data_IF_672082380468
#
_entry.id   IF_672082380468
#
_cell.length_a   1.000
_cell.length_b   1.000
_cell.length_c   1.000
_cell.angle_alpha   90.00
_cell.angle_beta   90.00
_cell.angle_gamma   90.00
#
_symmetry.space_group_name_H-M   'P 1'
#
loop_
_entity.id
_entity.type
_entity.pdbx_description
1 polymer ?
#
# COMPACT_ATOMS: atom_id res chain seq x y z
N UNK A 1 -12.64 11.95 7.58
CA UNK A 1 -11.78 11.60 7.11
C UNK A 1 -11.20 10.65 6.36
N UNK A 2 -10.56 10.56 5.16
CA UNK A 2 -10.67 9.47 4.51
C UNK A 2 -9.51 8.49 5.41
N UNK A 3 -10.41 6.92 4.57
CA UNK A 3 -9.21 5.91 5.14
C UNK A 3 -8.21 5.67 4.22
N UNK A 4 -7.00 4.90 5.01
CA UNK A 4 -5.66 5.11 4.17
C UNK A 4 -5.50 3.47 3.99
N UNK A 5 -5.63 3.41 2.31
CA UNK A 5 -5.35 1.98 2.50
C UNK A 5 -3.64 2.19 1.73
N UNK A 6 -2.56 1.61 2.50
CA UNK A 6 -1.25 1.43 2.17
C UNK A 6 -0.92 0.70 1.34
N UNK A 7 -0.48 1.33 0.27
CA UNK A 7 0.53 0.18 -0.51
C UNK A 7 1.44 -0.18 0.11
N UNK A 8 2.24 -1.63 -0.50
CA UNK A 8 2.89 -2.67 -0.10
C UNK A 8 4.23 -1.67 -0.05
N UNK A 9 4.34 -0.58 -0.77
CA UNK A 9 5.49 -0.03 -0.57
C UNK A 9 5.72 0.68 0.83
N UNK A 10 4.55 1.54 1.34
CA UNK A 10 4.42 1.88 2.57
C UNK A 10 4.43 0.65 3.24
N UNK A 11 4.05 -0.17 3.45
CA UNK A 11 3.70 -1.16 4.70
C UNK A 11 5.40 -1.82 4.49
N UNK A 12 6.02 -2.24 3.65
CA UNK A 12 7.74 -2.81 3.39
C UNK A 12 8.25 -1.31 4.14
N UNK A 13 8.19 0.02 3.95
CA UNK A 13 8.89 0.89 4.65
C UNK A 13 8.75 1.27 6.09
N UNK A 14 7.32 0.88 6.68
CA UNK A 14 7.22 0.84 8.00
C UNK A 14 7.87 -0.57 8.74
N UNK A 15 7.98 -1.32 8.17
CA UNK A 15 8.08 -2.31 8.66
C UNK A 15 10.00 -3.02 8.66
N UNK A 16 10.54 -2.65 7.56
CA UNK A 16 11.97 -2.93 7.46
C UNK A 16 12.95 -1.36 7.69
N UNK A 17 13.71 -1.83 8.52
CA UNK A 17 14.42 -0.19 8.63
C UNK A 17 15.66 0.16 8.00
N UNK A 18 16.40 -0.80 6.95
CA UNK A 18 16.73 -0.40 6.00
C UNK A 18 16.12 -0.14 4.74
N UNK A 19 15.02 -0.42 4.90
CA UNK A 19 13.98 0.85 3.62
C UNK A 19 14.09 2.10 3.20
N UNK A 20 14.50 3.02 2.36
CA UNK A 20 14.87 3.67 1.86
C UNK A 20 14.06 4.88 2.36
N UNK A 21 12.79 4.51 2.55
CA UNK A 21 11.75 5.50 2.95
C UNK A 21 10.95 5.27 4.44
N UNK A 22 11.81 4.23 5.52
CA UNK A 22 11.72 4.00 6.60
C UNK A 22 10.69 5.42 7.33
N UNK A 23 11.97 6.08 7.56
CA UNK A 23 11.81 7.71 8.08
C UNK A 23 10.67 8.32 8.00
N UNK A 24 10.09 8.30 6.40
CA UNK A 24 9.08 9.29 6.03
C UNK A 24 7.76 8.50 6.12
N UNK A 25 8.21 7.09 6.14
CA UNK A 25 6.43 6.30 6.62
C UNK A 25 6.16 6.00 7.87
N UNK A 26 7.29 6.28 8.85
CA UNK A 26 6.52 6.34 9.90
C UNK A 26 6.52 7.72 10.52
N UNK A 27 6.98 9.01 10.08
CA UNK A 27 6.83 10.59 10.57
C UNK A 27 5.25 10.34 9.86
N UNK A 28 4.72 10.20 8.72
CA UNK A 28 2.95 9.88 7.93
C UNK A 28 2.17 8.86 9.68
N UNK A 29 3.21 7.91 9.17
CA UNK A 29 2.10 6.67 10.38
C UNK A 29 2.18 7.51 11.68
N UNK A 30 3.05 8.28 12.19
CA UNK A 30 2.50 8.52 13.20
C UNK A 30 1.44 9.60 13.34
N UNK A 31 1.33 10.26 11.93
CA UNK A 31 0.72 11.64 12.40
C UNK A 31 -1.14 11.08 11.97
N UNK A 32 -1.22 10.32 11.30
CA UNK A 32 -1.91 9.71 10.87
C UNK A 32 -3.01 8.41 10.49
N UNK A 33 -2.07 7.58 11.62
CA UNK A 33 -2.56 6.26 11.65
C UNK A 33 -3.61 6.18 12.57
N UNK A 34 -3.99 7.34 13.83
CA UNK A 34 -5.03 7.26 14.85
C UNK A 34 -6.86 7.47 13.78
N UNK A 35 -6.27 8.04 12.91
CA UNK A 35 -7.57 8.36 12.09
C UNK A 35 -8.25 7.06 11.30
N UNK A 36 -7.51 5.95 11.24
CA UNK A 36 -7.86 4.88 10.38
C UNK A 36 -6.93 4.59 9.10
N UNK A 37 -6.30 3.08 9.33
CA UNK A 37 -5.48 2.92 7.74
C UNK A 37 -5.70 1.35 7.44
N UNK A 38 -5.93 1.03 6.07
CA UNK A 38 -6.26 -0.50 6.05
C UNK A 38 -4.99 -0.78 5.06
N UNK A 39 -5.80 -2.09 4.97
CA UNK A 39 -4.53 -3.09 4.47
C UNK A 39 -5.91 -4.22 3.53
N UNK A 40 -5.55 -4.64 2.81
CA UNK A 40 -6.47 -6.10 1.56
C UNK A 40 -5.47 -7.02 1.35
N UNK A 41 -6.36 -7.92 0.53
CA UNK A 41 -5.18 -9.16 0.77
C UNK A 41 -4.15 -9.51 -0.58
N UNK A 42 -4.33 -8.52 -1.71
CA UNK A 42 -3.59 -8.18 -2.21
C UNK A 42 -2.41 -7.06 -1.47
N UNK A 43 -2.56 -6.34 -0.68
CA UNK A 43 -1.20 -5.21 -0.25
C UNK A 43 -0.59 -6.60 0.94
N UNK A 44 -1.07 -6.76 1.68
CA UNK A 44 -0.93 -8.27 2.45
C UNK A 44 -0.14 -9.02 1.92
N UNK A 45 -0.17 -9.94 0.61
CA UNK A 45 0.12 -10.92 -0.09
C UNK A 45 1.50 -10.13 -0.81
N UNK A 46 1.55 -8.98 -1.07
CA UNK A 46 2.76 -8.00 -1.81
C UNK A 46 3.75 -7.86 -0.60
N UNK A 47 3.53 -7.55 0.83
CA UNK A 47 4.24 -7.65 1.54
C UNK A 47 5.11 -8.64 1.75
N UNK A 48 4.74 -9.92 2.13
CA UNK A 48 5.35 -11.47 2.10
C UNK A 48 5.99 -11.50 1.35
N UNK A 49 5.56 -11.69 0.51
CA UNK A 49 6.26 -11.95 -1.05
C UNK A 49 7.43 -10.80 -1.66
N UNK A 50 7.25 -9.83 -1.07
CA UNK A 50 8.53 -9.41 -0.89
C UNK A 50 9.53 -8.79 0.02
N UNK A 51 8.86 -9.23 1.02
CA UNK A 51 9.62 -8.90 2.48
C UNK A 51 10.58 -10.47 1.94
N UNK A 52 9.93 -11.72 1.27
CA UNK A 52 10.64 -13.25 1.14
C UNK A 52 11.54 -12.91 -0.43
N UNK A 53 11.39 -12.18 -1.12
CA UNK A 53 12.28 -12.31 -1.99
C UNK A 53 13.63 -11.32 -2.50
N UNK A 54 14.52 -12.48 -2.16
CA UNK A 54 16.14 -11.75 -2.36
C UNK A 54 16.75 -10.70 -3.25
N UNK A 55 15.35 -11.01 -4.40
CA UNK A 55 15.94 -10.56 -5.25
C UNK A 55 15.35 -8.87 -5.33
N UNK A 56 14.47 -8.72 -4.44
CA UNK A 56 14.06 -7.51 -4.44
C UNK A 56 14.81 -6.89 -2.33
N UNK A 57 15.07 -7.50 -1.85
CA UNK A 57 16.16 -7.22 -0.55
C UNK A 57 17.08 -7.98 -0.08
N UNK A 58 18.34 -7.54 -0.16
CA UNK A 58 19.22 -8.13 0.46
C UNK A 58 19.24 -9.25 1.62
N UNK A 59 18.35 -8.69 2.69
CA UNK A 59 17.93 -9.00 3.99
C UNK A 59 16.51 -9.57 3.71
N UNK A 60 16.03 -10.32 2.96
CA UNK A 60 15.03 -11.43 2.56
C UNK A 60 14.80 -12.41 3.58
N UNK A 61 13.17 -12.06 4.41
CA UNK A 61 13.03 -12.70 5.67
C UNK A 61 12.01 -13.98 5.38
N UNK A 62 11.82 -15.23 6.00
CA UNK A 62 10.93 -16.58 5.83
C UNK A 62 9.56 -15.64 5.33
N UNK A 63 9.14 -16.57 4.47
CA UNK A 63 7.72 -16.00 4.77
C UNK A 63 6.63 -16.26 5.64
N UNK A 64 6.95 -16.85 6.77
CA UNK A 64 6.24 -16.99 7.99
C UNK A 64 6.61 -15.95 8.70
N UNK A 65 8.12 -15.54 8.85
CA UNK A 65 8.48 -14.60 9.55
C UNK A 65 7.77 -12.98 9.07
N UNK A 66 7.93 -12.94 7.96
CA UNK A 66 7.33 -11.96 7.16
C UNK A 66 6.16 -11.68 7.61
N UNK A 67 4.98 -12.28 7.51
CA UNK A 67 3.42 -12.36 7.69
C UNK A 67 3.56 -12.33 9.00
N UNK A 68 4.38 -13.22 10.05
CA UNK A 68 4.16 -12.82 11.86
C UNK A 68 4.37 -11.19 11.55
N UNK A 69 5.71 -10.20 11.25
CA UNK A 69 5.31 -9.52 11.79
C UNK A 69 4.38 -8.28 11.40
N UNK A 70 3.77 -8.48 9.37
CA UNK A 70 2.80 -8.15 9.06
C UNK A 70 1.59 -8.09 10.31
N UNK A 71 1.45 -9.31 11.10
CA UNK A 71 0.22 -9.33 12.19
C UNK A 71 0.61 -8.69 13.36
N UNK A 72 1.79 -8.26 13.74
CA UNK A 72 1.86 -7.07 14.77
C UNK A 72 1.30 -5.58 14.23
N UNK A 73 1.87 -5.28 12.96
CA UNK A 73 1.27 -3.96 12.60
C UNK A 73 -0.08 -3.84 12.04
N UNK A 74 -1.00 -4.93 11.82
CA UNK A 74 -2.67 -5.52 11.44
C UNK A 74 -3.09 -4.68 13.30
N UNK A 75 -2.57 -5.68 14.32
CA UNK A 75 -3.26 -5.59 15.76
C UNK A 75 -2.99 -3.78 15.97
N UNK A 76 -2.37 -3.14 15.11
CA UNK A 76 -2.61 -1.89 15.65
C UNK A 76 -4.53 -1.26 15.73
N UNK A 77 -5.09 -0.61 16.67
CA UNK A 77 -5.94 0.28 16.82
C UNK A 77 -6.47 0.83 15.92
N UNK A 78 -5.81 1.46 15.28
CA UNK A 78 -6.37 1.93 14.13
C UNK A 78 -6.23 1.32 12.84
N UNK A 79 -6.17 -0.21 12.97
CA UNK A 79 -5.73 -0.98 11.25
C UNK A 79 -7.35 -1.40 11.13
N UNK A 80 -7.89 -1.57 9.77
CA UNK A 80 -9.14 -2.05 9.37
C UNK A 80 -8.40 -2.97 7.84
N UNK A 81 -9.11 -4.08 8.03
CA UNK A 81 -8.80 -5.28 7.02
C UNK A 81 -10.01 -5.15 5.72
N UNK A 82 -9.28 -4.55 4.30
CA UNK A 82 -11.21 -4.21 3.63
C UNK A 82 -10.90 -5.98 3.08
N UNK A 83 -12.16 -6.91 3.51
CA UNK A 83 -12.40 -7.95 3.43
C UNK A 83 -12.96 -8.17 2.00
N UNK A 84 -13.52 -7.32 1.49
CA UNK A 84 -14.46 -7.54 0.14
C UNK A 84 -13.89 -6.77 -0.88
N UNK A 85 -13.54 -6.87 -2.08
CA UNK A 85 -13.15 -6.00 -3.64
C UNK A 85 -14.04 -6.49 -4.38
N UNK A 86 -14.42 -5.44 -4.93
CA UNK A 86 -14.97 -5.91 -6.63
C UNK A 86 -14.53 -6.37 -7.58
N UNK A 87 -15.24 -7.47 -8.40
CA UNK A 87 -14.95 -7.55 -9.66
C UNK A 87 -14.22 -6.71 -10.25
N UNK A 88 -13.08 -7.32 -11.04
CA UNK A 88 -12.38 -6.43 -12.06
C UNK A 88 -13.27 -5.98 -12.99
N UNK A 89 -13.31 -4.79 -13.62
CA UNK A 89 -13.74 -3.66 -14.32
C UNK A 89 -12.58 -3.46 -15.50
N UNK A 90 -13.57 -3.61 -16.90
CA UNK A 90 -12.43 -2.93 -17.72
C UNK A 90 -11.52 -1.56 -17.60
N UNK A 91 -12.70 -0.89 -17.37
CA UNK A 91 -13.03 0.50 -16.80
C UNK A 91 -11.37 1.18 -16.44
N UNK A 92 -11.30 0.62 -14.62
CA UNK A 92 -10.41 0.69 -14.36
C UNK A 92 -8.86 0.20 -14.72
N UNK A 93 -8.51 -0.30 -15.88
CA UNK A 93 -7.38 -0.35 -16.37
C UNK A 93 -7.33 0.79 -17.64
N UNK A 94 -8.33 1.26 -17.68
CA UNK A 94 -8.43 2.36 -19.02
C UNK A 94 -7.04 3.20 -19.33
N UNK A 95 -6.35 3.61 -18.13
CA UNK A 95 -4.80 4.49 -18.62
C UNK A 95 -3.80 3.13 -17.99
N UNK A 96 -4.06 2.20 -18.02
CA UNK A 96 -2.73 1.31 -17.83
C UNK A 96 -2.31 0.82 -19.19
N UNK A 97 -1.03 0.99 -19.31
CA UNK A 97 -0.45 0.43 -20.28
C UNK A 97 0.85 -0.32 -20.60
N UNK A 98 1.11 -1.09 -19.10
CA UNK A 98 2.06 -2.99 -18.93
C UNK A 98 1.39 -3.08 -17.83
N UNK A 99 1.72 -4.39 -17.66
CA UNK A 99 1.67 -4.96 -16.58
C UNK A 99 2.34 -4.78 -15.04
N UNK A 100 3.26 -3.56 -15.01
CA UNK A 100 3.53 -3.63 -13.95
C UNK A 100 3.01 -2.40 -13.10
N UNK A 101 1.70 -1.69 -13.76
CA UNK A 101 0.75 -1.08 -13.43
C UNK A 101 -0.26 -1.71 -12.49
N UNK A 102 -0.69 -2.73 -13.06
CA UNK A 102 -2.29 -3.40 -13.06
C UNK A 102 -2.51 -3.77 -11.52
N UNK A 103 -1.96 -3.63 -10.63
CA UNK A 103 -2.20 -4.13 -9.09
C UNK A 103 -2.22 -2.61 -8.34
N UNK A 104 -1.93 -1.79 -8.78
CA UNK A 104 -2.18 -0.53 -8.33
C UNK A 104 -3.03 0.33 -9.03
N UNK A 105 -3.59 -0.10 -10.16
CA UNK A 105 -4.82 0.80 -10.80
C UNK A 105 -6.05 -0.09 -10.16
N UNK A 106 -5.96 -1.38 -10.01
CA UNK A 106 -6.83 -1.88 -8.58
C UNK A 106 -7.02 -1.97 -7.61
N UNK A 107 -5.96 -1.78 -7.33
CA UNK A 107 -6.01 -0.66 -5.25
C UNK A 107 -6.23 0.30 -5.47
N UNK A 108 -5.99 1.53 -6.54
CA UNK A 108 -6.71 2.77 -6.48
C UNK A 108 -8.06 2.73 -6.98
N UNK A 109 -8.67 2.08 -7.73
CA UNK A 109 -10.19 2.19 -8.40
C UNK A 109 -10.61 1.14 -6.26
N UNK A 110 -10.12 0.39 -5.87
CA UNK A 110 -10.73 -0.25 -4.79
C UNK A 110 -11.09 1.16 -3.43
N UNK A 111 -9.71 1.73 -3.80
CA UNK A 111 -10.23 2.78 -2.54
C UNK A 111 -10.86 3.89 -3.20
N UNK A 112 -10.67 4.17 -4.04
CA UNK A 112 -12.04 5.19 -4.98
C UNK A 112 -13.60 4.55 -4.31
N UNK A 113 -13.52 3.24 -4.60
CA UNK A 113 -15.23 2.88 -4.43
C UNK A 113 -15.52 2.57 -3.22
N UNK A 114 -14.28 2.36 -2.13
CA UNK A 114 -14.61 2.61 -0.98
C UNK A 114 -14.63 4.54 -0.34
N UNK A 115 -14.39 5.29 -0.90
CA UNK A 115 -14.36 6.75 -0.60
C UNK A 115 -13.33 6.86 0.04
N UNK A 116 -11.91 5.76 0.40
CA UNK A 116 -10.67 6.00 0.76
C UNK A 116 -9.67 6.83 0.23
N UNK A 117 -8.30 6.61 -0.02
CA UNK A 117 -7.36 6.94 -0.71
C UNK A 117 -6.08 5.66 -0.61
N UNK A 118 -5.39 5.90 -1.40
CA UNK A 118 -4.58 4.92 -1.95
C UNK A 118 -3.28 6.11 -1.40
N UNK A 119 -2.73 4.83 -0.44
CA UNK A 119 -1.20 5.80 0.36
C UNK A 119 -0.13 5.05 -0.34
N UNK A 120 0.65 5.76 -1.07
CA UNK A 120 1.89 5.57 -1.85
C UNK A 120 3.29 6.04 -1.83
N UNK A 121 4.46 5.31 -2.00
CA UNK A 121 5.30 6.10 -2.19
C UNK A 121 5.54 6.20 -3.99
N UNK A 122 4.93 5.26 -4.99
CA UNK A 122 4.83 5.35 -6.14
C UNK A 122 4.82 6.91 -6.55
N UNK A 123 5.49 7.72 -7.26
CA UNK A 123 5.00 8.84 -7.88
C UNK A 123 4.67 8.88 -9.20
N UNK A 124 4.30 7.24 -9.82
CA UNK A 124 3.74 7.17 -11.41
C UNK A 124 2.35 7.23 -11.01
N UNK A 125 2.23 6.57 -9.99
CA UNK A 125 0.48 6.32 -9.58
C UNK A 125 -0.39 7.19 -9.94
N UNK A 126 -0.47 8.95 -9.69
CA UNK A 126 -0.84 9.75 -9.96
C UNK A 126 -1.49 9.78 -11.28
N UNK A 127 -0.67 9.26 -12.25
CA UNK A 127 -0.27 9.30 -14.01
C UNK A 127 -1.60 8.43 -14.35
N UNK A 128 -2.26 7.26 -13.83
CA UNK A 128 -2.94 6.43 -13.45
C UNK A 128 -4.43 6.94 -13.11
N UNK A 129 -4.43 8.02 -12.15
CA UNK A 129 -5.68 8.08 -11.49
C UNK A 129 -6.90 8.61 -12.47
N UNK A 130 -6.57 9.98 -13.45
CA UNK A 130 -7.27 10.12 -14.40
C UNK A 130 -8.64 10.65 -13.13
N UNK A 131 -9.83 9.84 -12.73
CA UNK A 131 -10.73 10.70 -12.34
C UNK A 131 -10.87 10.57 -10.98
N UNK A 132 -9.71 9.29 -10.55
CA UNK A 132 -9.38 9.24 -9.10
C UNK A 132 -8.39 9.68 -8.54
N UNK A 133 -8.08 11.01 -9.01
CA UNK A 133 -6.95 11.27 -8.48
C UNK A 133 -7.31 12.03 -6.52
N UNK A 134 -8.41 12.53 -7.01
CA UNK A 134 -8.54 12.89 -4.97
C UNK A 134 -8.08 11.49 -3.96
N UNK A 135 -8.85 10.04 -4.82
CA UNK A 135 -8.47 9.33 -4.22
C UNK A 135 -6.85 8.61 -4.07
N UNK A 136 -5.31 9.32 -4.47
CA UNK A 136 -4.43 8.99 -4.60
C UNK A 136 -3.79 10.20 -3.86
N UNK A 137 -2.76 9.83 -2.38
CA UNK A 137 -1.82 10.45 -1.51
C UNK A 137 -0.03 9.60 -2.01
N UNK A 138 -0.08 10.58 -2.73
CA UNK A 138 1.85 9.94 -2.27
C UNK A 138 2.39 11.04 -1.59
N UNK A 139 3.67 9.70 -0.61
CA UNK A 139 4.19 10.59 0.65
C UNK A 139 5.52 10.61 -0.02
N UNK A 140 5.85 12.20 -0.09
CA UNK A 140 7.18 12.74 -0.46
C UNK A 140 8.22 11.47 0.84
N UNK A 141 9.05 11.65 0.30
CA UNK A 141 10.46 11.18 1.04
C UNK A 141 10.95 12.40 1.75
N UNK A 142 11.76 12.47 2.63
CA UNK A 142 11.80 13.62 4.17
C UNK A 142 12.89 13.89 3.06
N UNK A 143 13.10 15.75 3.46
CA UNK A 143 14.37 16.21 2.62
C UNK A 143 15.53 15.99 3.62
#
# INVERSE_FOLDING_TARGET
MREALLDANVLLALAWPNHQFHAAAHRWFAREAAAGWSTCALTQLAFVRLSANPAFTRFAAAPGDAARLLGLFTGHVGHRYWDSAPALAPSDFARVLGHQQVNEAWLLALAAQRGGRLVTFDTRIPALAGPFAEHVLVLAPAP
#
